data_IF_455178899253
#
_entry.id   IF_455178899253
#
_cell.length_a   1.000
_cell.length_b   1.000
_cell.length_c   1.000
_cell.angle_alpha   90.00
_cell.angle_beta   90.00
_cell.angle_gamma   90.00
#
_symmetry.space_group_name_H-M   'P 1'
#
loop_
_entity.id
_entity.type
_entity.pdbx_description
1 polymer ?
#
# COMPACT_ATOMS: atom_id res chain seq x y z
N UNK A 1 -16.10 -9.40 7.48
CA UNK A 1 -15.07 -9.74 6.35
C UNK A 1 -15.74 -8.31 5.55
N UNK A 2 -15.24 -7.29 5.40
CA UNK A 2 -15.15 -6.42 4.26
C UNK A 2 -14.52 -6.18 3.14
N UNK A 3 -15.39 -6.21 2.03
CA UNK A 3 -14.38 -6.18 0.66
C UNK A 3 -14.91 -5.01 0.20
N UNK A 4 -14.11 -3.81 0.06
CA UNK A 4 -14.08 -2.61 -0.49
C UNK A 4 -13.62 -2.60 -1.60
N UNK A 5 -14.67 -3.21 -2.97
CA UNK A 5 -14.64 -3.19 -3.99
C UNK A 5 -14.71 -1.84 -4.88
N UNK A 6 -13.77 -1.07 -4.69
CA UNK A 6 -13.98 0.12 -5.60
C UNK A 6 -12.92 -0.28 -7.16
N UNK A 7 -14.38 0.06 -7.88
CA UNK A 7 -14.17 -0.35 -9.23
C UNK A 7 -12.52 0.22 -10.06
N UNK A 8 -11.28 -0.75 -9.57
CA UNK A 8 -9.98 -0.14 -10.19
C UNK A 8 -10.54 0.03 -11.64
N UNK A 9 -9.97 1.42 -12.59
CA UNK A 9 -9.89 1.86 -13.84
C UNK A 9 -8.79 0.64 -13.59
N UNK A 10 -8.47 0.12 -15.16
CA UNK A 10 -8.18 -1.02 -15.69
C UNK A 10 -7.02 -0.78 -15.63
N UNK A 11 -6.27 0.89 -15.10
CA UNK A 11 -4.54 1.17 -15.28
C UNK A 11 -3.95 1.89 -14.05
N UNK A 12 -4.75 1.26 -12.59
CA UNK A 12 -4.53 1.64 -11.80
C UNK A 12 -4.14 0.53 -10.43
N UNK A 13 -2.81 -0.30 -10.97
CA UNK A 13 -2.89 -1.23 -9.67
C UNK A 13 -2.28 -1.09 -8.25
N UNK A 14 -3.16 -0.58 -7.67
CA UNK A 14 -3.13 -0.44 -6.39
C UNK A 14 -3.95 -1.53 -5.24
N UNK A 15 -3.07 -2.56 -5.02
CA UNK A 15 -3.57 -3.42 -4.34
C UNK A 15 -3.14 -3.39 -2.41
N UNK A 16 -4.15 -3.29 -1.41
CA UNK A 16 -4.25 -3.11 -0.14
C UNK A 16 -4.35 -4.84 0.26
N UNK A 17 -2.86 -4.90 0.71
CA UNK A 17 -2.86 -6.54 1.50
C UNK A 17 -1.69 -6.74 2.74
N UNK A 18 -1.60 -7.15 3.38
CA UNK A 18 -0.87 -7.42 4.61
C UNK A 18 0.04 -8.14 3.79
N UNK A 19 0.91 -7.65 3.54
CA UNK A 19 2.10 -8.54 3.25
C UNK A 19 2.80 -9.58 4.07
N UNK A 20 2.83 -10.97 4.08
CA UNK A 20 3.60 -11.54 4.32
C UNK A 20 4.91 -11.45 4.02
N UNK A 21 5.68 -10.50 3.68
CA UNK A 21 7.23 -9.95 3.01
C UNK A 21 7.63 -9.53 4.48
N UNK A 22 8.46 -9.46 5.17
CA UNK A 22 8.51 -8.33 6.29
C UNK A 22 9.35 -7.01 5.91
N UNK A 23 8.33 -6.00 6.38
CA UNK A 23 8.47 -4.86 6.16
C UNK A 23 8.12 -4.26 7.73
N UNK A 24 8.57 -2.94 7.76
CA UNK A 24 8.81 -2.11 9.01
C UNK A 24 7.44 -1.50 9.34
N UNK A 25 5.98 -2.23 8.50
CA UNK A 25 4.71 -1.48 8.81
C UNK A 25 4.33 -2.64 10.22
N UNK A 26 5.10 -3.51 10.29
CA UNK A 26 4.82 -5.11 10.84
C UNK A 26 5.24 -4.77 12.14
N UNK A 27 5.84 -4.16 12.59
CA UNK A 27 6.60 -3.43 13.84
C UNK A 27 5.49 -2.35 14.87
N UNK A 28 4.86 -1.80 13.65
CA UNK A 28 3.94 -0.77 14.21
C UNK A 28 2.67 -1.68 14.57
N UNK A 29 2.22 -2.77 13.36
CA UNK A 29 0.74 -3.07 13.82
C UNK A 29 1.10 -4.37 15.02
N UNK A 30 2.17 -4.33 15.64
CA UNK A 30 2.35 -5.46 16.66
C UNK A 30 2.08 -4.68 17.76
N UNK A 31 2.83 -3.36 17.50
CA UNK A 31 2.37 -2.77 18.53
C UNK A 31 0.72 -1.94 19.09
N UNK A 32 -0.23 -2.43 18.08
CA UNK A 32 -1.84 -1.90 17.64
C UNK A 32 -1.58 -0.28 17.25
N UNK A 33 -0.37 0.24 16.42
CA UNK A 33 -0.74 1.00 15.76
C UNK A 33 -1.00 0.63 14.58
N UNK A 34 -2.52 1.35 13.96
CA UNK A 34 -2.84 0.88 12.61
C UNK A 34 -1.87 1.32 11.54
N UNK A 35 -1.65 -0.07 10.50
CA UNK A 35 -0.46 0.67 9.46
C UNK A 35 -0.71 -0.69 8.50
N UNK A 36 -0.31 -0.07 7.50
CA UNK A 36 -0.36 -0.66 5.85
C UNK A 36 0.89 -0.85 5.27
N UNK A 37 1.16 -1.81 3.56
CA UNK A 37 2.00 -1.10 3.25
C UNK A 37 1.46 -1.02 1.63
N UNK A 38 1.60 0.22 1.17
CA UNK A 38 1.21 0.17 -0.27
C UNK A 38 2.46 -0.25 -1.28
N UNK A 39 1.99 -1.18 -2.38
CA UNK A 39 2.82 -2.51 -2.85
C UNK A 39 2.62 -2.00 -4.48
N UNK A 40 3.07 -1.76 -5.27
CA UNK A 40 3.20 -1.77 -6.91
C UNK A 40 3.26 -3.49 -6.96
N UNK A 41 2.31 -4.01 -8.21
CA UNK A 41 2.51 -5.29 -8.67
C UNK A 41 2.52 -6.58 -7.94
N UNK A 42 1.23 -5.94 -6.39
CA UNK A 42 1.06 -7.12 -5.74
C UNK A 42 0.33 -8.47 -6.43
N UNK A 43 0.30 -9.99 -6.44
CA UNK A 43 0.16 -10.80 -7.01
C UNK A 43 0.25 -10.92 -8.49
N UNK A 44 1.04 -9.89 -8.75
CA UNK A 44 1.73 -10.02 -10.02
C UNK A 44 3.41 -10.57 -10.20
N UNK A 45 3.30 -11.84 -10.27
CA UNK A 45 4.40 -12.37 -10.61
C UNK A 45 5.61 -11.86 -11.53
N UNK A 46 4.97 -11.04 -12.63
CA UNK A 46 5.94 -10.93 -13.72
C UNK A 46 5.79 -9.37 -13.61
N UNK A 47 5.60 -8.80 -12.71
CA UNK A 47 6.45 -7.24 -11.93
C UNK A 47 7.84 -7.22 -11.78
N UNK A 48 8.23 -5.88 -11.89
CA UNK A 48 9.35 -5.70 -11.35
C UNK A 48 10.15 -5.56 -9.89
N UNK A 49 9.00 -6.14 -9.35
CA UNK A 49 9.58 -6.41 -7.43
C UNK A 49 10.13 -7.68 -7.74
N UNK A 50 10.04 -8.95 -8.63
CA UNK A 50 10.60 -10.34 -8.87
C UNK A 50 12.42 -9.51 -8.78
N UNK A 51 12.77 -8.40 -8.81
CA UNK A 51 14.33 -8.25 -9.11
C UNK A 51 14.67 -7.49 -7.94
N UNK A 52 13.74 -7.77 -6.41
CA UNK A 52 14.36 -7.01 -5.39
C UNK A 52 14.78 -8.73 -4.79
N UNK A 53 15.80 -8.25 -4.02
CA UNK A 53 16.70 -7.30 -3.98
C UNK A 53 17.75 -7.26 -4.28
N UNK A 54 18.12 -8.22 -5.58
CA UNK A 54 19.06 -8.15 -6.98
C UNK A 54 19.32 -7.10 -7.34
N UNK A 55 20.90 -7.38 -7.72
CA UNK A 55 21.22 -6.30 -8.65
C UNK A 55 20.63 -5.59 -9.79
N UNK A 56 19.81 -6.15 -10.22
CA UNK A 56 18.47 -5.93 -11.35
C UNK A 56 17.64 -5.05 -10.92
N UNK A 57 17.48 -4.44 -9.85
CA UNK A 57 16.95 -3.37 -9.22
C UNK A 57 17.32 -2.33 -9.76
N UNK A 58 16.51 -1.73 -10.26
CA UNK A 58 16.93 -0.41 -11.22
C UNK A 58 16.27 0.51 -11.73
N UNK A 59 16.51 1.51 -12.21
CA UNK A 59 14.87 2.67 -11.73
C UNK A 59 14.69 2.68 -13.19
N UNK A 60 15.07 2.03 -13.96
CA UNK A 60 14.53 2.06 -15.74
C UNK A 60 13.61 0.72 -15.72
N UNK A 61 13.42 0.09 -14.80
CA UNK A 61 12.41 -1.15 -14.58
C UNK A 61 10.80 -0.27 -13.82
N UNK A 62 11.47 0.87 -13.81
CA UNK A 62 9.67 1.98 -12.73
C UNK A 62 9.56 2.91 -14.11
N UNK A 63 8.31 2.67 -14.37
CA UNK A 63 7.83 3.95 -14.91
C UNK A 63 7.47 5.13 -14.52
N UNK A 64 7.36 6.38 -15.33
CA UNK A 64 6.89 7.49 -14.50
C UNK A 64 5.80 7.66 -14.25
N UNK A 65 4.79 7.48 -15.10
CA UNK A 65 3.47 7.20 -14.66
C UNK A 65 2.87 6.19 -13.46
N UNK A 66 3.73 5.25 -13.29
CA UNK A 66 3.70 4.55 -11.81
C UNK A 66 3.71 5.45 -10.41
N UNK A 67 4.94 6.21 -10.83
CA UNK A 67 5.70 6.82 -9.53
C UNK A 67 4.15 7.81 -9.39
N UNK A 68 4.01 8.41 -10.59
CA UNK A 68 3.01 9.42 -9.96
C UNK A 68 1.99 8.85 -9.62
N UNK A 69 1.28 7.85 -10.17
CA UNK A 69 0.05 7.25 -9.00
C UNK A 69 0.31 7.02 -7.53
N UNK A 70 1.28 6.46 -7.61
CA UNK A 70 2.03 5.92 -6.28
C UNK A 70 1.82 7.04 -5.29
N UNK A 71 2.29 8.49 -5.89
CA UNK A 71 2.37 9.36 -5.22
C UNK A 71 1.09 10.15 -4.48
N UNK A 72 0.15 9.58 -6.14
CA UNK A 72 -1.21 10.29 -5.81
C UNK A 72 -2.12 9.14 -4.49
N UNK A 73 -1.63 8.11 -4.59
CA UNK A 73 -2.42 7.07 -3.58
C UNK A 73 -1.91 7.78 -2.47
N UNK A 74 -0.66 7.73 -2.19
CA UNK A 74 -0.06 8.22 -0.70
C UNK A 74 -0.28 9.23 -0.38
N UNK A 75 -1.20 10.09 -1.12
CA UNK A 75 -1.13 11.43 -1.03
C UNK A 75 -2.59 11.92 -0.39
N UNK A 76 -3.32 11.10 -0.88
CA UNK A 76 -4.77 10.61 -0.69
C UNK A 76 -5.01 10.06 0.20
N UNK A 77 -4.64 8.93 0.75
CA UNK A 77 -4.26 8.15 2.41
C UNK A 77 -3.95 9.40 3.15
N UNK A 78 -3.22 9.43 3.34
CA UNK A 78 -2.41 11.07 3.98
C UNK A 78 -3.12 11.71 4.33
N UNK A 79 -3.75 12.12 3.30
CA UNK A 79 -4.79 13.01 3.39
C UNK A 79 -6.20 12.68 4.22
N UNK A 80 -6.58 12.04 3.66
CA UNK A 80 -7.40 11.25 4.66
C UNK A 80 -7.59 11.15 6.02
N UNK A 81 -6.43 10.34 6.25
CA UNK A 81 -5.98 10.16 7.81
C UNK A 81 -5.38 11.25 8.69
N UNK A 82 -4.92 12.25 8.05
CA UNK A 82 -4.85 13.51 8.69
C UNK A 82 -6.10 14.43 9.15
N UNK A 83 -7.02 14.45 8.58
CA UNK A 83 -8.37 14.99 8.42
C UNK A 83 -9.06 13.98 9.02
N UNK A 84 -9.20 13.04 9.43
CA UNK A 84 -9.94 11.88 9.77
C UNK A 84 -10.36 12.12 11.03
N UNK A 85 -11.86 11.78 11.59
CA UNK A 85 -12.37 11.94 12.82
C UNK A 85 -12.14 11.07 13.68
N UNK A 86 -11.93 11.36 14.95
CA UNK A 86 -12.16 10.79 16.11
C UNK A 86 -12.19 9.16 16.40
N UNK A 87 -13.49 9.36 15.90
CA UNK A 87 -14.34 7.80 16.02
C UNK A 87 -13.89 7.16 14.86
N UNK A 88 -13.15 7.24 13.50
CA UNK A 88 -13.01 6.43 12.40
C UNK A 88 -11.66 5.99 12.81
N UNK A 89 -10.59 7.01 13.76
CA UNK A 89 -9.09 6.78 14.33
C UNK A 89 -9.61 5.17 15.49
N UNK A 90 -10.36 6.04 16.30
CA UNK A 90 -10.77 4.92 17.12
C UNK A 90 -11.49 3.49 16.89
N UNK A 91 -12.37 3.61 15.36
CA UNK A 91 -12.57 2.79 14.80
C UNK A 91 -11.69 1.96 13.73
N UNK A 92 -10.31 2.41 13.71
CA UNK A 92 -9.56 1.47 13.05
C UNK A 92 -8.68 0.76 14.16
N UNK A 93 -8.27 1.54 15.56
CA UNK A 93 -7.78 0.97 16.43
C UNK A 93 -8.48 -0.60 16.77
N UNK A 94 -9.73 -0.32 16.79
CA UNK A 94 -10.66 -1.29 17.64
C UNK A 94 -10.92 -2.77 16.62
N UNK A 95 -10.20 -2.39 15.28
CA UNK A 95 -10.68 -3.52 14.02
C UNK A 95 -9.32 -4.25 13.96
N UNK A 96 -8.32 -4.33 15.32
CA UNK A 96 -7.11 -5.51 15.76
C UNK A 96 -7.90 -7.04 15.63
#
# INVERSE_FOLDING_TARGET
>A
MFSLTGQARPDSDFGLKLSEVPSVHVNFAERGIPAFRLLAGFERPTSALRFLPTGKDSRNLVASPELRNGVAVAGAVLFRAINAPSEELLGLRARR
#
